data_IF_426485403575
#
_entry.id   IF_426485403575
#
_cell.length_a   1.000
_cell.length_b   1.000
_cell.length_c   1.000
_cell.angle_alpha   90.00
_cell.angle_beta   90.00
_cell.angle_gamma   90.00
#
_symmetry.space_group_name_H-M   'P 1'
#
loop_
_entity.id
_entity.type
_entity.pdbx_description
1 polymer ?
#
# COMPACT_ATOMS: atom_id res chain seq x y z
N UNK A 1 -13.48 4.41 2.15
CA UNK A 1 -14.03 4.60 3.76
C UNK A 1 -15.32 3.83 3.99
N UNK A 2 -16.25 3.38 2.87
CA UNK A 2 -17.57 2.59 2.77
C UNK A 2 -17.29 1.39 4.36
N UNK A 3 -16.10 0.70 3.73
CA UNK A 3 -15.60 -0.62 4.44
C UNK A 3 -15.07 -0.43 6.21
N UNK A 4 -14.50 0.89 6.43
CA UNK A 4 -14.10 1.28 7.17
C UNK A 4 -15.56 1.25 8.65
N UNK A 5 -16.66 1.90 7.52
CA UNK A 5 -17.29 2.61 8.59
C UNK A 5 -18.56 1.46 8.59
N UNK A 6 -18.27 0.24 8.15
CA UNK A 6 -19.14 -0.59 8.37
C UNK A 6 -18.82 -1.66 9.34
N UNK A 7 -18.32 -1.49 10.24
CA UNK A 7 -17.05 -2.26 10.80
C UNK A 7 -16.86 -3.71 10.57
N UNK A 8 -16.33 -3.68 9.44
CA UNK A 8 -15.82 -5.07 8.51
C UNK A 8 -13.98 -4.55 9.11
N UNK A 9 -13.31 -5.74 9.54
CA UNK A 9 -12.20 -5.43 10.06
C UNK A 9 -10.83 -5.50 8.52
N UNK A 10 -10.77 -4.46 7.89
CA UNK A 10 -9.67 -3.97 7.01
C UNK A 10 -8.71 -4.70 7.23
N UNK A 11 -8.13 -5.83 6.48
CA UNK A 11 -7.25 -6.03 5.89
C UNK A 11 -6.06 -5.51 5.54
N UNK A 12 -4.76 -4.82 5.91
CA UNK A 12 -3.28 -4.75 5.13
C UNK A 12 -3.56 -4.66 3.47
N UNK A 13 -3.43 -3.39 2.94
CA UNK A 13 -3.62 -3.61 1.81
C UNK A 13 -2.60 -2.70 1.03
N UNK A 14 -2.52 -2.68 0.13
CA UNK A 14 -1.17 -2.35 -1.09
C UNK A 14 -2.10 -1.06 -1.95
N UNK A 15 -1.86 0.07 -1.88
CA UNK A 15 -2.50 1.25 -2.73
C UNK A 15 -1.67 2.60 -3.01
N UNK A 16 -1.79 3.25 -3.90
CA UNK A 16 -1.04 4.60 -4.16
C UNK A 16 -1.62 5.87 -4.06
N UNK A 17 -0.24 6.42 -3.49
CA UNK A 17 -0.55 7.85 -3.02
C UNK A 17 0.22 8.73 -3.83
N UNK A 18 -0.36 10.39 -3.91
CA UNK A 18 0.04 11.08 -4.77
C UNK A 18 0.88 12.17 -3.41
N UNK A 19 2.21 12.10 -3.90
CA UNK A 19 2.81 13.67 -3.21
C UNK A 19 2.28 14.41 -3.28
N UNK A 20 2.86 15.52 -2.80
CA UNK A 20 2.26 16.94 -2.95
C UNK A 20 3.29 17.47 -4.53
N UNK A 21 4.70 16.94 -4.40
CA UNK A 21 5.69 16.72 -5.99
C UNK A 21 5.10 16.39 -6.64
N UNK A 22 3.24 15.66 -6.58
CA UNK A 22 2.75 14.94 -8.04
C UNK A 22 3.38 13.45 -8.11
N UNK A 23 4.82 13.28 -7.88
CA UNK A 23 5.07 11.52 -7.55
C UNK A 23 4.14 10.32 -6.82
N UNK A 24 3.84 9.60 -7.62
CA UNK A 24 3.66 8.13 -7.72
C UNK A 24 4.19 6.98 -6.45
N UNK A 25 3.75 7.00 -5.22
CA UNK A 25 4.12 6.16 -4.28
C UNK A 25 3.38 5.21 -3.93
N UNK A 26 3.62 3.87 -4.26
CA UNK A 26 2.92 2.39 -3.86
C UNK A 26 3.24 2.37 -2.34
N UNK A 27 2.29 2.60 -1.56
CA UNK A 27 2.38 2.56 -0.16
C UNK A 27 1.51 1.14 0.41
N UNK A 28 2.26 0.29 1.15
CA UNK A 28 1.31 -0.53 2.02
C UNK A 28 0.19 0.15 3.09
N UNK A 29 -0.60 -0.17 3.50
CA UNK A 29 -1.40 0.57 4.40
C UNK A 29 -1.61 -0.04 5.19
N UNK A 30 -1.97 -0.28 6.30
CA UNK A 30 -2.73 -0.77 7.70
C UNK A 30 -3.66 0.27 7.94
N UNK A 31 -5.18 -0.16 8.11
CA UNK A 31 -5.93 0.68 8.94
C UNK A 31 -6.70 0.51 10.14
N UNK A 32 -6.26 0.56 11.29
CA UNK A 32 -7.13 0.55 12.18
C UNK A 32 -8.49 1.83 13.16
N UNK A 33 -9.20 1.06 13.43
CA UNK A 33 -10.45 1.68 14.13
C UNK A 33 -9.84 1.92 15.34
N UNK A 34 -10.81 2.92 16.09
CA UNK A 34 -10.54 2.97 17.49
C UNK A 34 -11.78 3.17 17.76
N UNK A 35 -12.30 2.54 18.84
CA UNK A 35 -13.63 2.39 18.99
C UNK A 35 -13.93 3.51 20.79
N UNK A 36 -14.73 4.17 21.07
CA UNK A 36 -15.17 4.49 21.92
C UNK A 36 -16.02 3.33 23.19
N UNK A 37 -16.28 3.51 24.73
CA UNK A 37 -16.47 3.23 25.24
C UNK A 37 -17.78 2.58 24.96
N UNK A 38 -18.63 3.11 24.03
CA UNK A 38 -19.61 2.97 23.57
C UNK A 38 -20.03 2.13 22.08
N UNK A 39 -18.76 1.71 21.73
CA UNK A 39 -18.57 0.79 20.25
C UNK A 39 -18.77 1.41 19.39
N UNK A 40 -18.78 2.77 19.12
CA UNK A 40 -18.77 3.75 18.15
C UNK A 40 -17.58 4.12 17.75
N UNK A 41 -17.16 4.70 16.68
CA UNK A 41 -16.20 4.81 15.78
C UNK A 41 -15.39 5.81 15.98
N UNK A 42 -14.71 6.53 16.80
CA UNK A 42 -14.15 7.49 17.49
C UNK A 42 -12.86 8.55 16.26
N UNK A 43 -11.97 7.33 16.14
CA UNK A 43 -10.80 7.92 15.92
C UNK A 43 -10.61 6.61 14.43
N UNK A 44 -9.64 7.37 13.47
CA UNK A 44 -9.01 6.05 12.43
C UNK A 44 -7.39 6.40 12.32
N UNK A 45 -6.73 5.38 13.10
CA UNK A 45 -5.51 5.36 13.01
C UNK A 45 -4.78 4.30 11.45
N UNK A 46 -3.86 5.43 10.58
CA UNK A 46 -3.59 4.91 9.52
C UNK A 46 -1.88 4.30 9.55
N UNK A 47 -1.00 3.37 9.52
CA UNK A 47 0.07 2.93 9.46
C UNK A 47 0.76 2.77 7.82
N UNK A 48 1.01 3.65 7.64
CA UNK A 48 2.06 3.46 5.72
C UNK A 48 3.27 3.31 6.16
N UNK A 49 3.33 2.26 4.90
CA UNK A 49 4.99 2.51 4.57
C UNK A 49 5.20 2.12 3.28
N UNK A 50 6.29 2.95 3.01
CA UNK A 50 6.44 3.37 1.61
C UNK A 50 7.24 1.54 0.92
N UNK A 51 6.17 1.33 -0.01
CA UNK A 51 7.20 0.49 -0.70
C UNK A 51 7.24 0.88 -2.30
N UNK A 52 7.72 2.08 -2.69
CA UNK A 52 8.19 1.92 -4.35
C UNK A 52 9.53 1.49 -4.35
N UNK A 53 10.07 2.03 -3.54
CA UNK A 53 12.14 1.04 -3.84
C UNK A 53 11.52 -0.40 -4.00
N UNK A 54 11.21 -1.09 -3.45
CA UNK A 54 10.96 -2.68 -3.00
C UNK A 54 10.36 -3.09 -4.75
N UNK A 55 9.58 -2.12 -5.53
CA UNK A 55 8.96 -2.32 -7.08
C UNK A 55 10.08 -1.83 -7.51
N UNK A 56 10.71 -1.07 -7.71
CA UNK A 56 11.70 -0.29 -8.95
C UNK A 56 12.51 -1.56 -8.60
N UNK A 57 13.18 -2.43 -7.76
CA UNK A 57 14.35 -3.56 -7.56
C UNK A 57 13.37 -4.97 -8.39
N UNK A 58 12.51 -5.01 -7.97
CA UNK A 58 11.83 -6.25 -8.93
C UNK A 58 11.15 -5.82 -10.12
N UNK A 59 11.29 -4.59 -10.38
CA UNK A 59 10.80 -4.74 -11.95
C UNK A 59 12.67 -4.49 -12.63
N UNK A 60 13.50 -4.40 -12.35
CA UNK A 60 14.79 -4.14 -12.57
C UNK A 60 15.14 -5.95 -13.27
N UNK A 61 14.48 -6.84 -12.43
CA UNK A 61 15.27 -8.02 -12.31
C UNK A 61 14.39 -8.86 -13.54
N UNK A 62 13.02 -8.09 -13.49
CA UNK A 62 12.04 -8.87 -14.47
C UNK A 62 12.74 -8.20 -16.30
N UNK A 63 13.46 -7.43 -16.16
CA UNK A 63 13.86 -6.89 -17.76
C UNK A 63 14.94 -7.58 -17.66
N UNK A 64 15.48 -8.03 -16.78
CA UNK A 64 16.85 -9.31 -16.75
C UNK A 64 16.85 -10.17 -17.13
N UNK A 65 15.78 -11.11 -17.23
CA UNK A 65 14.87 -12.70 -17.47
C UNK A 65 14.48 -12.23 -19.36
N UNK A 66 14.75 -11.63 -19.47
CA UNK A 66 14.48 -11.06 -21.39
C UNK A 66 15.67 -11.07 -22.26
N UNK A 67 17.17 -11.35 -21.92
CA UNK A 67 18.33 -11.09 -22.57
C UNK A 67 19.18 -12.57 -22.25
N UNK A 68 19.30 -13.44 -22.57
CA UNK A 68 20.18 -14.21 -22.49
C UNK A 68 19.75 -15.57 -23.79
N UNK A 69 19.42 -15.25 -24.93
CA UNK A 69 18.91 -16.14 -26.02
C UNK A 69 19.74 -15.90 -27.21
N UNK A 70 20.14 -14.56 -27.52
CA UNK A 70 20.36 -13.74 -28.42
C UNK A 70 21.84 -13.38 -29.21
N UNK A 71 22.45 -14.76 -28.09
CA UNK A 71 24.27 -14.66 -28.61
C UNK A 71 24.34 -16.19 -28.66
N UNK A 72 24.70 -16.58 -29.43
CA UNK A 72 25.52 -17.27 -30.29
C UNK A 72 25.23 -17.90 -31.63
#
# INVERSE_FOLDING_TARGET
>A
MKAIMSGKEIKSFSTQRKTKDKKILDIWLTITRLVNETGEIDDVVTTGHDMSELKSLKKCDKYDTFRREDCS
#
